data_IF_416893734810
#
_entry.id   IF_416893734810
#
_cell.length_a   1.000
_cell.length_b   1.000
_cell.length_c   1.000
_cell.angle_alpha   90.00
_cell.angle_beta   90.00
_cell.angle_gamma   90.00
#
_symmetry.space_group_name_H-M   'P 1'
#
loop_
_entity.id
_entity.type
_entity.pdbx_description
1 polymer ?
#
# COMPACT_ATOMS: atom_id res chain seq x y z
N UNK A 1 11.09 33.31 55.69
CA UNK A 1 11.98 33.15 54.51
C UNK A 1 11.25 32.12 54.11
N UNK A 2 10.58 32.24 52.80
CA UNK A 2 10.40 31.06 52.16
C UNK A 2 11.13 30.00 51.72
N UNK A 3 11.45 28.47 52.05
CA UNK A 3 12.00 27.50 51.61
C UNK A 3 12.02 27.47 49.96
N UNK A 4 13.08 27.97 49.46
CA UNK A 4 13.09 27.59 47.92
C UNK A 4 14.02 26.17 47.49
N UNK A 5 13.90 25.43 48.10
CA UNK A 5 15.58 24.66 48.15
C UNK A 5 14.51 23.10 47.75
N UNK A 6 13.35 22.48 47.88
CA UNK A 6 12.61 21.48 47.55
C UNK A 6 12.01 21.14 46.50
N UNK A 7 11.90 22.43 45.28
CA UNK A 7 11.24 22.86 44.33
C UNK A 7 12.05 21.90 42.92
N UNK A 8 13.09 21.87 42.91
CA UNK A 8 14.38 21.80 41.78
C UNK A 8 14.19 20.43 41.82
N UNK A 9 14.79 19.61 42.75
CA UNK A 9 14.41 17.83 42.41
C UNK A 9 13.36 17.25 41.69
N UNK A 10 12.05 17.79 42.04
CA UNK A 10 10.78 17.32 41.41
C UNK A 10 10.37 17.73 40.42
N UNK A 11 10.95 19.14 40.07
CA UNK A 11 11.05 19.85 38.28
C UNK A 11 11.79 18.38 37.58
N UNK A 12 13.19 18.36 37.83
CA UNK A 12 13.80 18.05 37.36
C UNK A 12 13.37 16.16 36.76
N UNK A 13 12.87 15.70 38.04
CA UNK A 13 12.18 14.24 38.10
C UNK A 13 11.30 14.06 36.92
N UNK A 14 10.11 15.05 36.59
CA UNK A 14 8.91 15.21 36.09
C UNK A 14 9.86 15.34 34.61
N UNK A 15 10.58 16.45 34.05
CA UNK A 15 11.30 16.67 33.19
C UNK A 15 11.99 15.34 32.07
N UNK A 16 12.33 15.10 33.10
CA UNK A 16 13.45 12.84 32.80
C UNK A 16 12.05 11.97 32.77
N UNK A 17 11.43 12.14 33.37
CA UNK A 17 9.63 11.13 33.37
C UNK A 17 9.21 11.20 31.96
N UNK A 18 8.96 12.73 31.44
CA UNK A 18 8.50 13.43 29.92
C UNK A 18 9.46 12.69 29.18
N UNK A 19 10.48 13.03 29.11
CA UNK A 19 11.67 12.78 28.32
C UNK A 19 11.83 10.86 28.09
N UNK A 20 11.77 10.40 29.31
CA UNK A 20 11.81 9.11 29.12
C UNK A 20 10.35 8.15 28.47
N UNK A 21 9.55 8.93 28.68
CA UNK A 21 8.34 8.37 28.08
C UNK A 21 8.10 9.06 26.53
N UNK A 22 8.62 10.03 25.90
CA UNK A 22 9.11 10.41 24.45
C UNK A 22 9.63 9.69 24.27
N UNK A 23 10.99 9.56 24.75
CA UNK A 23 12.08 8.20 23.71
C UNK A 23 11.75 6.74 23.99
N UNK A 24 11.14 6.26 24.64
CA UNK A 24 9.70 5.46 24.77
C UNK A 24 8.96 5.09 24.12
N UNK A 25 8.19 6.22 24.05
CA UNK A 25 7.09 6.48 22.75
C UNK A 25 7.44 5.63 21.47
N UNK A 26 7.94 5.88 20.38
CA UNK A 26 8.61 5.66 19.06
C UNK A 26 10.13 5.57 18.39
N UNK A 27 10.04 4.02 18.36
CA UNK A 27 10.29 4.08 16.69
C UNK A 27 9.44 3.08 16.54
N UNK A 28 8.34 2.67 16.95
CA UNK A 28 7.12 1.95 16.29
C UNK A 28 6.24 2.55 15.69
N UNK A 29 5.81 4.04 15.52
CA UNK A 29 4.60 4.97 14.96
C UNK A 29 5.66 5.56 14.18
N UNK A 30 6.71 6.03 13.70
CA UNK A 30 7.28 6.87 12.79
C UNK A 30 8.15 6.40 11.61
N UNK A 31 8.07 4.89 11.29
CA UNK A 31 8.35 4.24 10.67
C UNK A 31 7.54 2.81 10.07
N UNK A 32 6.48 2.79 10.05
CA UNK A 32 5.66 1.57 9.54
C UNK A 32 4.94 2.30 8.48
N UNK A 33 4.71 3.73 8.51
CA UNK A 33 4.17 4.62 7.38
C UNK A 33 4.56 4.98 6.02
N UNK A 34 5.52 4.34 6.01
CA UNK A 34 6.38 4.89 5.15
C UNK A 34 6.05 4.14 3.46
N UNK A 35 6.69 3.24 3.88
CA UNK A 35 6.95 1.74 2.93
C UNK A 35 5.87 1.31 2.33
N UNK A 36 4.79 0.51 3.17
CA UNK A 36 3.87 -0.15 3.74
C UNK A 36 2.72 0.75 2.74
N UNK A 37 2.63 1.67 3.50
CA UNK A 37 2.10 2.79 2.73
C UNK A 37 1.93 2.55 1.17
N UNK A 38 3.00 3.03 0.55
CA UNK A 38 3.43 3.51 -0.69
C UNK A 38 3.10 2.32 -1.17
N UNK A 39 3.39 1.06 -0.95
CA UNK A 39 3.32 -0.36 -1.49
C UNK A 39 2.03 -0.72 -1.42
N UNK A 40 0.72 -0.37 -0.75
CA UNK A 40 -0.36 -0.25 -0.83
C UNK A 40 -1.14 0.53 -1.75
N UNK A 41 -0.76 2.12 -1.75
CA UNK A 41 -1.21 2.69 -2.41
C UNK A 41 -0.92 2.31 -4.29
N UNK A 42 -0.01 1.72 -4.34
CA UNK A 42 0.60 1.16 -5.96
C UNK A 42 -0.06 -0.71 -5.61
N UNK A 43 -0.70 -1.36 -5.04
CA UNK A 43 -1.39 -1.90 -5.25
C UNK A 43 -2.95 -1.85 -5.42
N UNK A 44 -3.58 -0.46 -4.60
CA UNK A 44 -4.39 -0.39 -4.92
C UNK A 44 -4.78 0.77 -6.15
N UNK A 45 -3.86 1.12 -6.71
CA UNK A 45 -3.97 1.51 -8.20
C UNK A 45 -3.78 0.83 -9.05
N UNK A 46 -3.00 -0.56 -8.86
CA UNK A 46 -2.90 -1.94 -9.93
C UNK A 46 -3.91 -2.50 -9.84
N UNK A 47 -4.95 -2.63 -8.71
CA UNK A 47 -6.00 -3.44 -8.61
C UNK A 47 -7.34 -2.93 -8.45
N UNK A 48 -7.58 -1.50 -8.32
CA UNK A 48 -8.53 -0.33 -8.16
C UNK A 48 -9.17 -0.29 -9.40
N UNK A 49 -9.84 1.07 -9.56
CA UNK A 49 -11.02 1.33 -10.60
C UNK A 49 -10.19 1.37 -11.39
N UNK A 50 -8.85 2.27 -11.57
CA UNK A 50 -8.15 2.59 -12.66
C UNK A 50 -7.64 1.71 -13.67
N UNK A 51 -7.07 0.39 -12.91
CA UNK A 51 -6.62 -0.91 -13.74
C UNK A 51 -7.64 -1.28 -14.58
N UNK A 52 -8.70 -1.44 -13.82
CA UNK A 52 -10.76 -2.16 -14.42
C UNK A 52 -10.62 -0.97 -15.96
N UNK A 53 -10.73 0.31 -15.73
CA UNK A 53 -10.70 0.84 -16.82
C UNK A 53 -9.58 1.17 -18.17
N UNK A 54 -8.10 0.93 -17.40
CA UNK A 54 -7.30 0.91 -18.86
C UNK A 54 -7.32 -0.78 -19.29
N UNK A 55 -7.77 -2.09 -18.26
CA UNK A 55 -8.11 -3.57 -18.81
C UNK A 55 -8.98 -3.11 -19.87
N UNK A 56 -10.10 -2.35 -19.44
CA UNK A 56 -11.04 -2.38 -20.61
C UNK A 56 -11.36 -1.80 -22.03
N UNK A 57 -10.05 -0.78 -22.06
CA UNK A 57 -10.03 -0.13 -23.17
C UNK A 57 -8.90 -1.26 -23.76
N UNK A 58 -7.89 -1.90 -23.18
CA UNK A 58 -7.09 -2.72 -23.69
C UNK A 58 -8.04 -3.89 -24.69
N UNK A 59 -9.12 -4.38 -23.80
CA UNK A 59 -10.04 -5.30 -24.42
C UNK A 59 -10.78 -4.93 -25.63
N UNK A 60 -11.09 -4.09 -25.70
CA UNK A 60 -11.83 -3.13 -26.87
C UNK A 60 -10.97 -2.72 -28.05
N UNK A 61 -9.32 -2.38 -27.37
CA UNK A 61 -8.82 -2.24 -28.69
C UNK A 61 -8.08 -3.43 -29.38
N UNK A 62 -7.92 -4.69 -28.68
CA UNK A 62 -7.56 -5.96 -28.79
C UNK A 62 -8.86 -6.48 -30.02
N UNK A 63 -10.37 -6.85 -29.17
CA UNK A 63 -11.39 -6.67 -30.13
C UNK A 63 -11.28 -6.29 -31.72
N UNK A 64 -11.15 -4.95 -31.62
CA UNK A 64 -11.16 -4.25 -32.61
C UNK A 64 -9.81 -4.89 -33.49
N UNK A 65 -8.10 -4.46 -33.35
CA UNK A 65 -7.31 -5.00 -33.69
C UNK A 65 -7.60 -6.53 -34.44
N UNK A 66 -8.38 -7.76 -33.48
CA UNK A 66 -8.95 -9.03 -34.02
C UNK A 66 -9.97 -8.79 -35.47
N UNK A 67 -10.81 -8.16 -35.10
CA UNK A 67 -11.73 -8.10 -36.32
C UNK A 67 -11.54 -7.39 -37.85
N UNK A 68 -10.32 -6.23 -37.79
CA UNK A 68 -9.78 -6.17 -38.92
C UNK A 68 -8.28 -7.35 -39.22
N UNK A 69 -8.37 -7.93 -38.89
CA UNK A 69 -7.30 -9.13 -38.93
C UNK A 69 -5.73 -8.52 -38.69
N UNK A 70 -5.91 -7.65 -37.96
CA UNK A 70 -4.05 -7.33 -37.21
C UNK A 70 -3.40 -8.32 -36.87
N UNK A 71 -4.83 -9.23 -36.05
CA UNK A 71 -4.20 -10.25 -34.75
C UNK A 71 -4.85 -11.62 -35.38
N UNK A 72 -4.25 -12.64 -35.26
CA UNK A 72 -5.14 -14.12 -34.69
C UNK A 72 -5.70 -13.97 -33.22
N UNK A 73 -6.64 -14.97 -33.56
CA UNK A 73 -7.34 -15.45 -32.55
C UNK A 73 -5.98 -16.29 -31.51
N UNK A 74 -5.37 -16.61 -31.41
CA UNK A 74 -4.50 -17.00 -30.65
C UNK A 74 -3.54 -16.54 -29.67
N UNK A 75 -3.08 -15.20 -31.09
CA UNK A 75 -2.60 -14.07 -30.44
C UNK A 75 -3.32 -13.01 -29.02
N UNK A 76 -4.87 -12.81 -29.80
CA UNK A 76 -5.42 -12.40 -29.21
C UNK A 76 -6.26 -13.09 -27.57
N UNK A 77 -6.13 -14.53 -27.60
CA UNK A 77 -6.60 -15.02 -26.58
C UNK A 77 -5.12 -14.75 -25.20
N UNK A 78 -3.63 -15.09 -25.78
CA UNK A 78 -3.22 -14.24 -24.94
C UNK A 78 -3.10 -13.37 -23.86
N UNK A 79 -3.31 -12.36 -24.70
CA UNK A 79 -3.92 -10.84 -24.14
C UNK A 79 -4.92 -10.94 -23.35
N UNK A 80 -6.06 -11.54 -23.67
CA UNK A 80 -7.30 -12.00 -22.77
C UNK A 80 -6.94 -12.53 -21.31
N UNK A 81 -6.16 -13.85 -21.73
CA UNK A 81 -5.83 -14.40 -20.62
C UNK A 81 -4.74 -14.00 -19.60
N UNK A 82 -4.20 -12.64 -19.85
CA UNK A 82 -2.98 -12.32 -19.20
C UNK A 82 -4.04 -11.52 -18.59
N UNK A 83 -4.64 -10.69 -19.43
CA UNK A 83 -5.68 -9.69 -18.21
C UNK A 83 -6.60 -10.46 -16.95
N UNK A 84 -6.99 -11.50 -17.28
CA UNK A 84 -7.60 -12.59 -16.54
C UNK A 84 -6.53 -12.78 -15.09
N UNK A 85 -5.71 -13.13 -15.83
CA UNK A 85 -4.49 -13.87 -14.35
C UNK A 85 -4.71 -12.57 -13.38
N UNK A 86 -4.41 -11.23 -14.23
CA UNK A 86 -3.75 -10.18 -13.78
C UNK A 86 -5.01 -9.67 -12.80
N UNK A 87 -6.07 -9.76 -13.14
CA UNK A 87 -7.42 -9.50 -12.18
C UNK A 87 -7.27 -10.49 -11.34
N UNK A 88 -7.54 -11.41 -11.38
CA UNK A 88 -7.17 -12.58 -10.02
C UNK A 88 -6.11 -12.90 -9.38
N UNK A 89 -5.42 -11.58 -9.70
CA UNK A 89 -4.04 -11.96 -9.25
C UNK A 89 -3.43 -12.18 -7.81
N UNK A 90 -4.81 -11.11 -6.80
CA UNK A 90 -5.03 -10.67 -5.76
C UNK A 90 -5.65 -11.40 -4.85
N UNK A 91 -6.37 -12.08 -5.57
CA UNK A 91 -7.04 -13.45 -4.91
C UNK A 91 -6.61 -14.26 -4.63
N UNK A 92 -5.48 -14.82 -6.11
CA UNK A 92 -5.05 -16.09 -5.28
C UNK A 92 -3.76 -16.01 -3.71
N UNK A 93 -3.08 -15.09 -4.72
CA UNK A 93 -2.19 -14.50 -3.49
C UNK A 93 -2.96 -14.08 -2.31
N UNK A 94 -3.94 -13.92 -1.79
CA UNK A 94 -4.91 -13.84 -0.33
C UNK A 94 -4.93 -15.16 0.23
N UNK A 95 -5.20 -16.16 -1.08
CA UNK A 95 -5.65 -17.64 -0.48
C UNK A 95 -4.42 -18.38 -0.14
N UNK A 96 -3.29 -17.90 -0.31
CA UNK A 96 -1.94 -18.63 -0.18
C UNK A 96 -1.11 -18.14 0.91
N UNK A 97 -1.86 -16.52 1.31
CA UNK A 97 -0.64 -15.81 2.14
C UNK A 97 -1.25 -15.82 3.78
N UNK A 98 -2.57 -16.28 3.45
CA UNK A 98 -3.48 -15.68 4.60
C UNK A 98 -3.95 -14.19 4.94
N UNK A 99 -5.43 -14.13 4.94
CA UNK A 99 -6.07 -13.04 5.00
C UNK A 99 -5.80 -12.02 6.40
#
# INVERSE_FOLDING_TARGET
MISKSKTRPLVASMLMGIAIVTALAEPAFAQSAGIETILQNIVDLLTGNIFRLLATIAVIIIAIAWMFGYMDLRRAGYWIIGIGVIAGASELVGTIVGS
#
